data_IF_308999677381
#
_entry.id   IF_308999677381
#
_cell.length_a   1.000
_cell.length_b   1.000
_cell.length_c   1.000
_cell.angle_alpha   90.00
_cell.angle_beta   90.00
_cell.angle_gamma   90.00
#
_symmetry.space_group_name_H-M   'P 1'
#
loop_
_entity.id
_entity.type
_entity.pdbx_description
1 polymer ?
#
# COMPACT_ATOMS: atom_id res chain seq x y z
N UNK A 1 -7.12 33.95 -9.66
CA UNK A 1 -7.82 32.89 -10.92
C UNK A 1 -6.61 32.15 -10.91
N UNK A 2 -4.89 32.16 -11.21
CA UNK A 2 -4.51 30.99 -11.28
C UNK A 2 -4.55 30.16 -9.90
N UNK A 3 -4.96 30.56 -8.39
CA UNK A 3 -5.01 30.03 -7.51
C UNK A 3 -5.86 29.24 -7.36
N UNK A 4 -7.13 29.71 -8.08
CA UNK A 4 -7.88 28.45 -8.12
C UNK A 4 -7.78 26.94 -8.97
N UNK A 5 -7.25 27.84 -10.16
CA UNK A 5 -6.46 26.35 -11.26
C UNK A 5 -5.57 25.22 -10.35
N UNK A 6 -4.84 26.28 -9.72
CA UNK A 6 -3.70 25.26 -8.47
C UNK A 6 -4.68 24.65 -7.55
N UNK A 7 -5.53 25.06 -7.01
CA UNK A 7 -6.44 24.11 -5.67
C UNK A 7 -7.13 23.37 -6.42
N UNK A 8 -7.53 23.21 -7.97
CA UNK A 8 -8.31 22.30 -8.61
C UNK A 8 -7.70 21.01 -8.93
N UNK A 9 -6.28 21.39 -9.42
CA UNK A 9 -5.18 20.43 -9.39
C UNK A 9 -4.78 19.31 -8.57
N UNK A 10 -5.13 20.21 -7.43
CA UNK A 10 -4.42 19.89 -5.72
C UNK A 10 -5.22 18.57 -5.25
N UNK A 11 -6.91 19.11 -5.57
CA UNK A 11 -7.78 18.34 -5.21
C UNK A 11 -8.03 17.22 -6.02
N UNK A 12 -7.98 17.27 -7.53
CA UNK A 12 -8.11 16.29 -8.65
C UNK A 12 -6.45 15.31 -8.07
N UNK A 13 -5.56 15.23 -7.68
CA UNK A 13 -4.08 14.77 -7.55
C UNK A 13 -4.13 14.20 -6.12
N UNK A 14 -5.55 14.60 -5.39
CA UNK A 14 -5.45 13.74 -3.72
C UNK A 14 -6.61 13.11 -3.95
N UNK A 15 -6.51 12.72 -2.66
CA UNK A 15 -7.86 11.43 -2.07
C UNK A 15 -8.00 10.51 -3.31
N UNK A 16 -6.85 10.32 -4.12
CA UNK A 16 -6.93 8.91 -4.95
C UNK A 16 -6.92 7.30 -3.84
N UNK A 17 -7.99 6.68 -4.17
CA UNK A 17 -7.51 5.59 -3.20
C UNK A 17 -6.96 4.08 -4.68
N UNK A 18 -5.61 3.73 -4.00
CA UNK A 18 -5.07 2.83 -5.52
C UNK A 18 -4.77 1.75 -4.32
N UNK A 19 -5.09 0.39 -5.22
CA UNK A 19 -4.54 -0.89 -4.26
C UNK A 19 -3.66 -1.11 -5.36
N UNK A 20 -2.85 -1.94 -4.44
CA UNK A 20 -1.41 -3.10 -4.88
C UNK A 20 -1.18 -4.36 -4.71
N UNK A 21 -1.24 -5.33 -5.98
CA UNK A 21 -1.14 -6.67 -4.71
C UNK A 21 -0.07 -7.47 -6.17
N UNK A 22 0.57 -8.20 -5.22
CA UNK A 22 1.87 -8.70 -6.24
C UNK A 22 1.03 -10.19 -5.95
N UNK A 23 1.27 -10.44 -7.65
CA UNK A 23 0.65 -11.76 -8.00
C UNK A 23 1.88 -12.90 -7.72
N UNK A 24 2.01 -13.08 -6.56
CA UNK A 24 3.19 -14.10 -5.61
C UNK A 24 2.42 -15.58 -6.28
N UNK A 25 3.51 -16.27 -6.68
CA UNK A 25 3.15 -18.03 -7.07
C UNK A 25 2.29 -18.55 -6.15
N UNK A 26 1.30 -19.50 -6.04
CA UNK A 26 0.24 -19.74 -5.69
C UNK A 26 -0.29 -18.98 -3.94
N UNK A 27 -0.65 -17.35 -4.40
CA UNK A 27 -1.50 -16.70 -3.79
C UNK A 27 -2.43 -17.07 -4.25
N UNK A 28 -3.68 -17.66 -3.23
CA UNK A 28 -5.00 -17.99 -3.16
C UNK A 28 -5.61 -16.72 -3.52
N UNK A 29 -5.80 -15.61 -2.56
CA UNK A 29 -6.66 -14.68 -2.14
C UNK A 29 -6.57 -13.14 -3.29
N UNK A 30 -5.95 -13.63 -4.35
CA UNK A 30 -5.84 -12.53 -5.06
C UNK A 30 -7.14 -11.80 -5.77
N UNK A 31 -8.17 -12.44 -6.08
CA UNK A 31 -9.70 -12.06 -6.80
C UNK A 31 -10.40 -11.78 -5.78
N UNK A 32 -9.93 -11.99 -4.31
CA UNK A 32 -11.32 -11.94 -3.37
C UNK A 32 -10.40 -10.60 -2.69
N UNK A 33 -9.35 -10.25 -2.48
CA UNK A 33 -8.31 -9.00 -2.17
C UNK A 33 -8.81 -7.80 -2.69
N UNK A 34 -8.74 -7.82 -4.90
CA UNK A 34 -8.84 -6.80 -5.75
C UNK A 34 -10.27 -6.60 -5.26
N UNK A 35 -11.57 -7.31 -5.37
CA UNK A 35 -12.75 -6.87 -4.86
C UNK A 35 -12.62 -6.46 -3.95
N UNK A 36 -12.51 -6.66 -3.00
CA UNK A 36 -12.38 -5.64 -1.74
C UNK A 36 -11.86 -4.52 -2.27
N UNK A 37 -10.59 -4.43 -2.73
CA UNK A 37 -9.87 -3.05 -2.56
C UNK A 37 -11.25 -2.00 -3.80
N UNK A 38 -11.94 -3.09 -5.10
CA UNK A 38 -12.34 -2.28 -5.87
C UNK A 38 -13.88 -1.95 -4.77
N UNK A 39 -14.48 -2.95 -4.27
CA UNK A 39 -15.62 -2.27 -3.15
C UNK A 39 -15.37 -1.51 -1.75
N UNK A 40 -14.41 -1.20 -1.91
CA UNK A 40 -13.48 0.00 -0.63
C UNK A 40 -13.48 1.77 -1.55
N UNK A 41 -13.46 1.18 -2.88
CA UNK A 41 -13.63 2.36 -3.62
C UNK A 41 -12.25 2.63 -4.39
N UNK A 42 -11.64 1.52 -4.44
CA UNK A 42 -10.27 2.52 -5.13
C UNK A 42 -10.53 2.06 -6.80
N UNK A 43 -9.88 3.37 -7.46
CA UNK A 43 -9.75 3.90 -8.60
C UNK A 43 -9.05 2.92 -9.44
N UNK A 44 -7.88 2.26 -9.25
CA UNK A 44 -7.11 1.61 -9.65
C UNK A 44 -6.78 0.60 -9.16
N UNK A 45 -6.52 -0.79 -9.32
CA UNK A 45 -5.45 -1.67 -8.78
C UNK A 45 -4.57 -2.00 -9.33
N UNK A 46 -3.56 -1.96 -8.60
CA UNK A 46 -2.07 -2.37 -9.35
C UNK A 46 -1.74 -3.91 -9.29
N UNK A 47 -1.60 -4.42 -10.16
CA UNK A 47 -1.11 -5.87 -10.22
C UNK A 47 0.24 -5.57 -10.52
N UNK A 48 1.44 -6.13 -9.65
CA UNK A 48 2.86 -6.35 -9.93
C UNK A 48 3.01 -8.12 -10.69
N UNK A 49 3.35 -8.26 -11.63
CA UNK A 49 3.15 -9.64 -11.75
C UNK A 49 4.07 -10.80 -11.39
N UNK A 50 4.22 -12.12 -11.16
CA UNK A 50 5.15 -12.70 -10.85
C UNK A 50 6.16 -12.83 -11.93
N UNK A 51 7.79 -12.77 -11.19
CA UNK A 51 9.03 -12.40 -11.61
C UNK A 51 9.25 -11.39 -11.96
N UNK A 52 8.63 -10.15 -11.22
CA UNK A 52 9.12 -8.89 -10.84
C UNK A 52 9.94 -8.19 -9.82
N UNK A 53 9.95 -9.70 -9.35
CA UNK A 53 9.55 -9.63 -7.53
C UNK A 53 11.65 -8.61 -6.77
N UNK A 54 12.31 -8.16 -7.73
CA UNK A 54 13.64 -7.40 -7.71
C UNK A 54 12.39 -6.52 -7.83
N UNK A 55 12.63 -5.75 -9.16
CA UNK A 55 12.15 -4.70 -9.57
C UNK A 55 11.02 -3.95 -9.38
N UNK A 56 10.31 -4.74 -9.44
CA UNK A 56 9.05 -4.42 -9.22
C UNK A 56 8.26 -2.63 -9.79
N UNK A 57 8.59 -2.84 -11.01
CA UNK A 57 8.23 -1.50 -11.79
C UNK A 57 6.94 -0.92 -11.23
N UNK A 58 5.95 -1.71 -11.14
CA UNK A 58 4.53 -0.94 -10.70
C UNK A 58 4.48 -0.43 -9.09
N UNK A 59 5.23 -0.74 -8.68
CA UNK A 59 5.51 -0.41 -7.14
C UNK A 59 6.25 0.78 -6.80
N UNK A 60 7.10 0.94 -7.97
CA UNK A 60 8.14 2.18 -8.02
C UNK A 60 7.78 2.99 -8.06
N UNK A 61 6.65 2.53 -9.69
CA UNK A 61 6.03 3.85 -10.58
C UNK A 61 5.13 4.40 -9.35
N UNK A 62 4.26 3.31 -8.63
CA UNK A 62 3.03 4.00 -7.44
C UNK A 62 3.70 5.14 -6.65
N UNK A 63 5.03 4.44 -6.22
CA UNK A 63 5.51 5.26 -5.06
C UNK A 63 5.76 6.51 -5.22
N UNK A 64 5.98 6.53 -6.89
CA UNK A 64 7.09 7.82 -7.35
C UNK A 64 5.15 8.85 -7.59
N UNK A 65 4.53 8.78 -7.84
CA UNK A 65 2.95 9.12 -8.09
C UNK A 65 2.13 9.40 -6.79
N UNK A 66 2.10 8.95 -5.79
CA UNK A 66 1.72 9.20 -4.31
C UNK A 66 1.83 10.68 -4.20
N UNK A 67 0.38 11.05 -3.36
CA UNK A 67 0.66 12.44 -2.89
C UNK A 67 -0.23 12.41 -1.72
N UNK A 68 -0.23 13.86 -1.19
CA UNK A 68 -0.74 14.21 0.44
C UNK A 68 -2.65 14.03 -0.08
N UNK A 69 -3.67 13.08 1.13
CA UNK A 69 -4.55 12.87 0.92
C UNK A 69 -4.77 11.47 0.19
N UNK A 70 -3.83 10.87 -0.74
CA UNK A 70 -4.06 9.55 -1.43
C UNK A 70 -4.09 8.45 -0.33
N UNK A 71 -4.56 7.52 -0.63
CA UNK A 71 -4.65 5.92 -0.22
C UNK A 71 -4.24 5.28 -0.65
N UNK A 72 -3.55 4.42 0.09
CA UNK A 72 -2.67 2.77 -0.73
C UNK A 72 -3.46 1.66 0.35
N UNK A 73 -3.69 0.66 -0.76
CA UNK A 73 -4.49 -0.66 0.03
C UNK A 73 -3.72 -1.52 -0.58
N UNK A 74 -3.09 -2.27 0.85
CA UNK A 74 -2.22 -3.50 0.56
C UNK A 74 -3.23 -4.75 0.52
N UNK A 75 -3.13 -5.84 0.10
CA UNK A 75 -3.45 -7.14 0.93
C UNK A 75 -2.64 -7.39 2.05
N UNK A 76 -1.70 -7.31 1.73
CA UNK A 76 -0.83 -7.41 3.52
C UNK A 76 0.45 -7.23 2.95
N UNK A 77 1.13 -6.71 4.28
CA UNK A 77 2.50 -5.92 3.96
C UNK A 77 3.36 -7.08 3.41
N UNK A 78 3.34 -8.13 3.97
CA UNK A 78 3.96 -9.33 3.16
C UNK A 78 4.04 -9.51 1.90
N UNK A 79 2.83 -9.12 1.51
CA UNK A 79 2.51 -9.17 -0.15
C UNK A 79 3.56 -8.21 -0.80
N UNK A 80 3.38 -7.24 -0.10
CA UNK A 80 4.13 -6.10 -0.90
C UNK A 80 5.22 -5.72 -0.33
N UNK A 81 5.89 -5.96 0.32
CA UNK A 81 7.08 -5.26 1.00
C UNK A 81 8.24 -6.50 1.33
N UNK A 82 9.41 -6.60 1.43
CA UNK A 82 10.67 -7.32 1.96
C UNK A 82 11.49 -6.93 2.73
N UNK A 83 11.14 -7.17 4.06
CA UNK A 83 11.77 -6.84 5.49
C UNK A 83 11.30 -5.76 5.69
N UNK A 84 12.10 -5.48 7.20
CA UNK A 84 11.57 -4.76 8.14
C UNK A 84 12.01 -3.18 7.59
N UNK A 85 13.67 -3.08 7.48
CA UNK A 85 13.75 -1.76 6.43
C UNK A 85 13.15 -1.47 5.20
N UNK A 86 12.41 -2.30 4.52
CA UNK A 86 11.08 -1.31 3.63
C UNK A 86 9.92 -0.85 4.08
N UNK A 87 9.59 -1.73 4.70
CA UNK A 87 8.59 -1.72 5.86
C UNK A 87 8.24 -0.02 6.48
N UNK A 88 9.95 -0.01 7.10
CA UNK A 88 10.13 1.28 7.89
C UNK A 88 10.16 2.82 6.81
N UNK A 89 10.75 2.34 5.77
CA UNK A 89 11.24 3.63 4.74
C UNK A 89 9.98 3.25 4.16
N UNK A 90 8.65 2.69 3.60
CA UNK A 90 7.18 2.63 3.20
C UNK A 90 6.59 3.44 3.66
N UNK A 91 6.65 3.12 5.93
CA UNK A 91 5.87 3.76 6.56
C UNK A 91 6.25 5.12 6.92
N UNK A 92 7.55 5.49 6.47
CA UNK A 92 8.03 6.85 6.97
C UNK A 92 7.68 7.64 5.35
N UNK A 93 7.65 7.26 4.62
CA UNK A 93 6.99 7.86 3.27
C UNK A 93 6.08 8.24 3.28
N UNK A 94 5.18 7.01 3.46
CA UNK A 94 3.92 7.50 3.39
C UNK A 94 3.34 8.65 4.74
N UNK A 95 4.30 8.80 5.72
CA UNK A 95 4.24 9.83 7.05
C UNK A 95 4.39 11.03 6.00
N UNK A 96 5.02 11.19 5.80
CA UNK A 96 5.73 12.12 4.83
C UNK A 96 4.96 13.48 3.94
N UNK A 97 4.30 11.98 2.80
CA UNK A 97 3.80 12.05 1.69
C UNK A 97 2.15 12.61 2.56
N UNK A 98 1.79 12.16 3.51
CA UNK A 98 0.52 12.49 4.02
C UNK A 98 -0.73 11.60 3.33
N UNK A 99 -0.16 9.94 2.82
CA UNK A 99 -0.47 8.77 2.50
C UNK A 99 -1.33 7.65 3.52
N UNK A 100 -2.54 7.51 3.29
CA UNK A 100 -2.93 7.03 4.38
C UNK A 100 -3.00 5.21 3.93
N UNK A 101 -2.41 4.41 4.90
CA UNK A 101 -1.96 2.92 4.60
C UNK A 101 -3.36 1.65 5.32
N UNK A 102 -3.50 1.01 4.04
CA UNK A 102 -4.38 0.09 4.54
C UNK A 102 -3.83 -1.02 4.24
N UNK A 103 -3.83 -2.45 5.35
CA UNK A 103 -3.37 -3.25 4.69
C UNK A 103 -4.53 -4.45 5.27
N UNK A 104 -5.22 -5.04 4.62
CA UNK A 104 -6.44 -5.99 4.93
C UNK A 104 -6.61 -6.93 5.42
N UNK A 105 -5.26 -7.69 5.29
CA UNK A 105 -5.14 -8.77 5.93
C UNK A 105 -4.16 -8.63 7.58
N UNK A 106 -3.68 -8.19 7.42
CA UNK A 106 -2.62 -7.66 8.82
C UNK A 106 -4.10 -6.85 9.60
N UNK A 107 -5.07 -5.86 8.97
CA UNK A 107 -6.21 -5.45 9.72
C UNK A 107 -5.56 -4.20 10.21
N UNK A 108 -4.57 -3.56 9.52
CA UNK A 108 -3.75 -2.29 9.70
C UNK A 108 -4.12 -1.13 8.72
N UNK A 109 -5.01 0.41 9.31
CA UNK A 109 -5.46 1.22 8.92
C UNK A 109 -4.70 2.52 9.86
N UNK A 110 -3.61 3.03 9.08
CA UNK A 110 -3.08 4.16 9.25
C UNK A 110 -3.68 5.32 10.00
N UNK A 111 -4.86 5.74 9.59
CA UNK A 111 -5.78 6.37 10.49
C UNK A 111 -6.76 5.59 11.31
N UNK A 112 -6.77 4.60 11.69
CA UNK A 112 -7.31 3.73 12.86
C UNK A 112 -8.81 3.40 12.50
N UNK A 113 -9.58 3.85 11.51
CA UNK A 113 -11.00 4.36 11.45
C UNK A 113 -11.68 2.39 10.94
N UNK A 114 -11.18 1.87 10.02
CA UNK A 114 -11.91 0.06 9.69
C UNK A 114 -11.49 -0.88 10.67
N UNK A 115 -10.13 -0.76 11.73
CA UNK A 115 -9.55 -2.27 11.91
C UNK A 115 -9.56 -1.49 13.58
N UNK A 116 -10.14 -1.01 14.02
CA UNK A 116 -9.92 -0.60 16.24
C UNK A 116 -9.79 -1.18 16.87
N UNK A 117 -9.94 -2.50 16.41
CA UNK A 117 -9.62 -3.84 17.56
C UNK A 117 -7.97 -3.99 17.10
N UNK A 118 -7.10 -3.83 16.26
CA UNK A 118 -5.88 -4.13 15.81
C UNK A 118 -5.04 -3.40 16.88
N UNK A 119 -4.23 -4.41 17.84
CA UNK A 119 -3.33 -4.20 19.28
C UNK A 119 -2.10 -3.56 18.65
N UNK A 120 -1.29 -3.39 19.32
CA UNK A 120 0.23 -2.95 19.27
C UNK A 120 0.92 -4.68 19.04
N UNK A 121 0.25 -5.45 19.61
CA UNK A 121 0.94 -6.87 19.40
C UNK A 121 0.77 -7.66 18.54
N UNK A 122 -0.45 -7.21 17.77
CA UNK A 122 -0.74 -7.62 16.64
C UNK A 122 0.29 -7.44 15.60
N UNK A 123 0.55 -5.87 15.40
CA UNK A 123 1.32 -5.33 14.68
C UNK A 123 3.06 -5.44 14.48
N UNK A 124 3.55 -6.03 15.65
CA UNK A 124 4.82 -6.56 16.26
C UNK A 124 4.89 -8.19 15.38
N UNK A 125 3.82 -8.84 15.10
CA UNK A 125 3.85 -9.69 14.55
C UNK A 125 3.65 -10.08 12.97
N UNK A 126 3.50 -8.57 12.41
CA UNK A 126 3.43 -8.49 11.24
C UNK A 126 4.91 -8.38 11.04
N UNK A 127 5.61 -7.20 11.86
CA UNK A 127 6.87 -7.44 11.12
C UNK A 127 7.33 -8.71 11.40
N UNK A 128 7.24 -10.11 11.80
CA UNK A 128 7.87 -11.42 11.92
C UNK A 128 7.31 -11.97 10.86
N UNK A 129 6.11 -11.66 9.99
CA UNK A 129 5.96 -12.50 8.89
C UNK A 129 6.08 -11.98 8.07
N UNK A 130 7.20 -10.78 7.59
CA UNK A 130 7.80 -10.59 6.32
C UNK A 130 8.40 -10.81 5.50
N UNK A 131 8.41 -10.86 4.42
CA UNK A 131 10.06 -11.94 3.55
C UNK A 131 11.19 -11.36 4.02
N UNK A 132 11.88 -12.45 4.13
CA UNK A 132 13.35 -11.76 4.20
C UNK A 132 14.07 -10.67 3.15
N UNK A 133 14.35 -9.99 3.55
CA UNK A 133 15.35 -8.65 2.42
C UNK A 133 15.75 -9.95 1.57
N UNK A 134 16.40 -9.29 0.55
CA UNK A 134 16.98 -9.88 -0.63
C UNK A 134 18.43 -9.71 -0.24
N UNK A 135 19.18 -10.79 0.33
CA UNK A 135 20.17 -10.67 1.29
C UNK A 135 21.44 -10.78 0.25
N UNK A 136 21.25 -11.01 -0.84
CA UNK A 136 22.32 -11.02 -1.98
C UNK A 136 22.43 -10.00 -2.51
N UNK A 137 21.93 -9.13 -2.16
CA UNK A 137 21.69 -7.86 -2.52
C UNK A 137 23.03 -7.26 -1.88
#
# INVERSE_FOLDING_TARGET
MYLCTWYHLALNSTMAKVGYIFKAAGYDGFDTDVEWMKQYGCVQVIEEENGHEKLRPQWKQLMASMGRGDEIVLAKFSNALRGSRELAAFIEFCRVKVVRIISIHDKVDSRGDLFPETKAADVLEIFGALPEECAAL
#
